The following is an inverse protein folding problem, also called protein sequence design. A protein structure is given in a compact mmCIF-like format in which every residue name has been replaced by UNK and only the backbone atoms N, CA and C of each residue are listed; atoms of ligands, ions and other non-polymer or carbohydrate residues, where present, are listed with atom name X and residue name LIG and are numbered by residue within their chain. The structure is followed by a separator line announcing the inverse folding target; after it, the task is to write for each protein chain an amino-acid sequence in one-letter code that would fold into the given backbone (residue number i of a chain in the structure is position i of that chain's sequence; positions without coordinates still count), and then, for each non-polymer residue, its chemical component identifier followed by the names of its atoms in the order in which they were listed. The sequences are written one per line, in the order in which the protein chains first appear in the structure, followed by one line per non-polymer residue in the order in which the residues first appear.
data_IF_415429207052
#
_entry.id   IF_415429207052
#
_cell.length_a   1.000
_cell.length_b   1.000
_cell.length_c   1.000
_cell.angle_alpha   90.00
_cell.angle_beta   90.00
_cell.angle_gamma   90.00
#
_symmetry.space_group_name_H-M   'P 1'
#
loop_
_entity.id
_entity.type
_entity.pdbx_description
1 polymer ?
#
# COMPACT_ATOMS: atom_id res chain seq x y z
N UNK A 1 -18.33 10.62 -1.98
CA UNK A 1 -18.79 9.53 -2.92
C UNK A 1 -17.57 8.92 -3.24
N UNK A 2 -17.78 7.61 -2.57
CA UNK A 2 -16.69 6.57 -2.75
C UNK A 2 -16.08 6.64 -4.19
N UNK A 3 -14.86 7.00 -4.97
CA UNK A 3 -13.91 6.87 -5.93
C UNK A 3 -14.26 5.48 -6.49
N UNK A 4 -15.06 4.49 -7.81
CA UNK A 4 -15.00 3.85 -7.44
C UNK A 4 -13.67 3.42 -8.82
N UNK A 5 -13.38 2.12 -7.85
CA UNK A 5 -11.41 1.83 -8.72
C UNK A 5 -12.49 0.67 -9.27
N UNK A 6 -11.59 0.73 -10.65
CA UNK A 6 -11.49 -0.21 -11.85
C UNK A 6 -11.62 -1.73 -11.05
N UNK A 7 -11.61 -2.84 -11.39
CA UNK A 7 -11.30 -4.12 -11.40
C UNK A 7 -10.22 -4.28 -10.74
N UNK A 8 -9.14 -3.91 -11.47
CA UNK A 8 -7.98 -4.29 -11.28
C UNK A 8 -7.28 -3.49 -10.27
N UNK A 9 -7.43 -2.26 -10.06
CA UNK A 9 -7.07 -1.62 -8.65
C UNK A 9 -7.96 -2.03 -7.43
N UNK A 10 -9.31 -2.34 -7.34
CA UNK A 10 -9.98 -2.75 -6.54
C UNK A 10 -9.06 -4.03 -5.87
N UNK A 11 -8.60 -5.23 -6.97
CA UNK A 11 -7.62 -6.45 -6.72
C UNK A 11 -6.40 -5.50 -5.69
N UNK A 12 -5.73 -4.98 -6.20
CA UNK A 12 -4.77 -4.11 -5.77
C UNK A 12 -5.04 -3.29 -4.10
N UNK A 13 -6.10 -3.31 -3.84
CA UNK A 13 -6.45 -2.87 -2.63
C UNK A 13 -7.13 -3.59 -1.86
N UNK A 14 -7.65 -4.37 -1.91
CA UNK A 14 -8.02 -6.06 -1.71
C UNK A 14 -6.56 -6.76 -0.53
N UNK A 15 -5.57 -7.19 -1.98
CA UNK A 15 -4.51 -7.28 -1.50
C UNK A 15 -3.43 -6.60 -0.16
N UNK A 16 -3.57 -5.29 -0.31
CA UNK A 16 -2.99 -4.59 0.82
C UNK A 16 -3.76 -4.51 2.08
N UNK A 17 -4.88 -4.86 2.04
CA UNK A 17 -6.16 -4.74 2.83
C UNK A 17 -5.78 -6.61 3.51
N UNK A 18 -5.76 -7.10 2.88
CA UNK A 18 -5.50 -8.60 3.52
C UNK A 18 -4.14 -8.55 4.14
N UNK A 19 -2.86 -8.20 3.68
CA UNK A 19 -1.93 -8.44 4.46
C UNK A 19 -2.08 -7.58 5.97
N UNK A 20 -2.63 -5.85 5.40
CA UNK A 20 -2.57 -5.64 6.73
C UNK A 20 -4.16 -6.42 7.81
N UNK A 21 -5.09 -7.22 7.42
CA UNK A 21 -5.76 -7.94 8.47
C UNK A 21 -4.48 -9.39 8.46
N UNK A 22 -4.10 -9.70 8.06
CA UNK A 22 -2.95 -10.80 8.65
C UNK A 22 -1.88 -10.45 10.25
N UNK A 23 -1.56 -8.68 9.81
CA UNK A 23 -0.89 -8.66 10.43
C UNK A 23 -1.44 -7.58 11.92
N UNK A 24 -2.43 -7.06 11.70
CA UNK A 24 -3.15 -6.39 12.43
C UNK A 24 -4.44 -6.97 12.48
N UNK A 25 -5.29 -8.01 12.20
CA UNK A 25 -6.84 -8.19 11.81
C UNK A 25 -7.49 -6.48 11.59
N UNK A 26 -7.32 -5.80 10.55
CA UNK A 26 -7.70 -4.18 10.21
C UNK A 26 -7.91 -4.56 8.92
N UNK A 27 -8.43 -3.88 8.05
CA UNK A 27 -8.85 -3.56 6.79
C UNK A 27 -7.86 -2.72 6.43
N UNK A 28 -7.09 -1.59 7.10
CA UNK A 28 -6.41 -0.46 6.41
C UNK A 28 -6.45 -0.19 7.74
N UNK A 29 -5.14 -0.03 7.81
CA UNK A 29 -3.99 0.49 8.95
C UNK A 29 -3.29 1.61 8.76
N UNK A 30 -3.74 2.81 9.42
CA UNK A 30 -2.84 3.89 8.97
C UNK A 30 -1.43 3.74 8.70
N UNK A 31 -1.14 4.53 7.88
CA UNK A 31 0.27 4.08 6.51
C UNK A 31 0.44 2.87 6.20
N UNK A 32 -0.53 2.09 6.19
CA UNK A 32 -0.17 0.99 5.15
C UNK A 32 0.52 0.96 4.19
N UNK A 33 0.02 1.62 3.54
CA UNK A 33 0.31 2.05 1.94
C UNK A 33 1.73 2.33 1.77
N UNK A 34 2.25 2.94 2.91
CA UNK A 34 3.60 3.88 3.16
C UNK A 34 4.75 2.66 3.46
N UNK A 35 4.14 1.80 4.41
CA UNK A 35 4.63 0.32 4.92
C UNK A 35 4.91 -0.61 3.82
N UNK A 36 3.92 -0.78 3.12
CA UNK A 36 3.53 -1.30 1.57
C UNK A 36 4.54 -1.38 0.92
N UNK A 37 4.65 -0.51 0.65
CA UNK A 37 5.30 0.33 -0.59
C UNK A 37 7.17 0.17 0.00
N UNK A 38 7.71 0.83 0.62
CA UNK A 38 8.65 0.22 1.68
C UNK A 38 9.03 -1.01 1.32
N UNK A 39 8.09 -2.23 2.05
CA UNK A 39 8.54 -3.67 1.20
C UNK A 39 8.93 -3.91 0.25
N UNK A 40 7.85 -3.26 -0.80
CA UNK A 40 8.22 -3.26 -2.06
C UNK A 40 9.60 -3.13 -2.70
N UNK A 41 10.36 -1.96 -1.97
CA UNK A 41 11.67 -1.04 -2.03
C UNK A 41 12.68 -2.03 -1.53
N UNK A 42 12.30 -2.23 -0.43
CA UNK A 42 13.98 -2.95 0.59
C UNK A 42 13.22 -3.87 0.81
N UNK A 43 12.25 -4.91 0.83
CA UNK A 43 12.20 -6.80 0.66
C UNK A 43 11.60 -6.77 2.15
N UNK A 44 11.86 -7.84 2.40
CA UNK A 44 10.82 -8.54 3.36
C UNK A 44 11.30 -8.00 4.32
N UNK A 45 9.80 -7.34 5.63
CA UNK A 45 9.88 -7.14 6.87
C UNK A 45 8.84 -7.75 7.68
N UNK A 46 9.16 -7.32 9.28
CA UNK A 46 8.13 -7.82 10.40
C UNK A 46 7.06 -6.59 9.56
N UNK A 47 5.67 -7.27 10.10
CA UNK A 47 4.79 -6.34 9.96
C UNK A 47 3.40 -7.09 10.70
N UNK A 48 3.70 -6.24 12.29
CA UNK A 48 2.50 -6.70 13.24
C UNK A 48 2.93 -8.17 13.58
N UNK A 49 1.65 -9.26 14.00
CA UNK A 49 2.05 -10.71 14.10
C UNK A 49 3.04 -11.56 12.87
N UNK A 50 2.75 -10.51 11.81
CA UNK A 50 3.61 -11.73 10.85
C UNK A 50 4.60 -11.42 9.89
N UNK A 51 4.88 -11.35 8.92
CA UNK A 51 6.12 -10.88 7.97
C UNK A 51 5.49 -10.74 6.21
N UNK A 52 5.60 -9.51 6.02
CA UNK A 52 5.21 -8.96 4.77
C UNK A 52 6.65 -9.69 3.97
N UNK A 53 6.06 -11.06 2.94
CA UNK A 53 6.92 -11.92 2.21
C UNK A 53 7.06 -11.39 1.25
N UNK A 54 8.35 -12.29 0.38
CA UNK A 54 8.26 -12.01 -0.91
C UNK A 54 7.08 -12.55 -1.86
N UNK A 55 6.93 -13.24 -1.67
CA UNK A 55 5.59 -13.58 -2.74
C UNK A 55 4.38 -12.43 -2.26
N UNK A 56 3.89 -11.89 -1.40
CA UNK A 56 3.00 -10.63 -1.23
C UNK A 56 3.72 -9.60 -1.91
N UNK A 57 4.88 -9.43 -1.72
CA UNK A 57 5.54 -8.22 -2.24
C UNK A 57 5.43 -8.80 -3.93
N UNK A 58 6.25 -9.68 -4.26
CA UNK A 58 6.26 -10.02 -5.70
C UNK A 58 4.41 -9.99 -6.50
N UNK A 59 3.21 -10.22 -5.79
CA UNK A 59 1.98 -10.08 -5.96
C UNK A 59 1.71 -8.67 -6.29
N UNK A 60 1.86 -7.91 -4.96
CA UNK A 60 1.47 -6.09 -4.95
C UNK A 60 2.13 -5.95 -6.42
N UNK A 61 3.15 -5.88 -6.32
CA UNK A 61 3.93 -5.17 -7.65
C UNK A 61 4.00 -5.71 -9.14
N UNK A 62 2.91 -7.00 -9.28
CA UNK A 62 2.47 -7.69 -10.18
C UNK A 62 0.86 -6.78 -10.32
N UNK A 63 -0.23 -6.54 -9.70
CA UNK A 63 -1.15 -5.77 -9.28
C UNK A 63 -0.93 -4.51 -9.70
N UNK A 64 -0.34 -3.75 -9.39
CA UNK A 64 0.30 -1.83 -9.30
C UNK A 64 0.68 -2.02 -11.10
N UNK A 65 2.14 -2.55 -11.10
CA UNK A 65 2.27 -2.93 -13.00
C UNK A 65 1.10 -2.91 -13.73
N UNK A 66 -0.46 -4.04 -13.12
CA UNK A 66 -0.93 -4.21 -14.39
C UNK A 66 -2.31 -3.02 -14.33
N UNK A 67 -2.18 -2.06 -12.93
CA UNK A 67 -2.88 -0.76 -13.32
C UNK A 67 -2.16 0.30 -13.62
N UNK A 68 -1.11 0.61 -13.38
CA UNK A 68 0.05 1.27 -13.36
C UNK A 68 -0.38 2.55 -12.22
N UNK A 69 -0.40 2.19 -11.19
CA UNK A 69 -0.93 2.52 -10.03
C UNK A 69 -0.61 1.95 -8.50
N UNK A 70 -1.02 2.62 -7.69
CA UNK A 70 -0.87 2.32 -6.33
C UNK A 70 -2.03 2.60 -5.48
N UNK A 71 -2.64 2.30 -4.49
CA UNK A 71 -3.85 2.80 -3.56
C UNK A 71 -2.72 3.19 -2.50
N UNK A 72 -3.77 4.43 -1.85
CA UNK A 72 -3.92 5.13 -1.20
C UNK A 72 -4.51 5.36 -0.33
N UNK A 73 -4.72 5.78 1.22
CA UNK A 73 -5.92 6.27 1.73
C UNK A 73 -6.13 8.22 1.53
N UNK A 74 -7.11 8.18 1.20
CA UNK A 74 -7.64 10.17 0.90
C UNK A 74 -8.43 10.37 2.10
N UNK A 75 -8.40 11.15 2.68
CA UNK A 75 -9.26 11.36 4.03
C UNK A 75 -10.85 11.87 3.49
N UNK A 76 -10.83 12.39 1.97
CA UNK A 76 -11.99 12.54 1.87
C UNK A 76 -12.84 11.39 0.91
N UNK A 77 -12.09 10.75 0.23
CA UNK A 77 -12.60 9.51 -1.11
C UNK A 77 -11.83 8.59 -0.09
N UNK A 78 -11.31 8.28 0.85
CA UNK A 78 -10.81 6.52 1.18
C UNK A 78 -10.14 5.95 0.34
N UNK A 79 -9.95 5.07 0.23
CA UNK A 79 -8.86 3.80 -0.65
C UNK A 79 -8.83 5.01 -2.21
N UNK A 80 -7.98 5.20 -2.94
CA UNK A 80 -7.64 6.03 -4.16
C UNK A 80 -6.90 5.15 -4.43
N UNK A 81 -6.80 5.23 -6.06
CA UNK A 81 -5.57 4.96 -6.69
C UNK A 81 -4.86 6.38 -7.50
N UNK A 82 -3.98 6.10 -7.14
CA UNK A 82 -2.47 7.56 -7.97
C UNK A 82 -2.37 6.55 -8.66
N UNK A 83 -1.19 7.09 -9.50
CA UNK A 83 -0.61 6.57 -10.85
C UNK A 83 1.08 6.41 -10.41
N UNK A 84 1.53 5.40 -10.49
CA UNK A 84 3.30 5.06 -10.07
C UNK A 84 4.10 6.36 -9.68
N UNK A 85 4.40 6.94 -10.60
CA UNK A 85 4.75 8.17 -10.75
C UNK A 85 4.89 9.39 -9.62
N UNK A 86 3.76 9.51 -9.61
CA UNK A 86 3.25 10.24 -8.48
C UNK A 86 3.19 9.98 -7.29
N UNK A 87 3.00 8.78 -6.96
CA UNK A 87 3.15 8.22 -5.85
C UNK A 87 4.55 7.92 -5.39
N UNK A 88 5.79 7.77 -6.22
CA UNK A 88 7.20 7.81 -5.80
C UNK A 88 7.17 9.33 -5.56
N UNK A 89 6.71 10.34 -5.78
CA UNK A 89 6.67 11.94 -5.61
C UNK A 89 5.90 11.71 -3.71
N UNK A 90 5.26 11.70 -3.69
CA UNK A 90 4.21 11.50 -2.17
C UNK A 90 4.87 10.87 -1.63
N UNK A 91 5.28 9.60 -1.83
CA UNK A 91 6.39 9.13 -1.04
C UNK A 91 7.56 9.48 -0.47
N UNK A 92 8.35 9.76 -1.27
CA UNK A 92 9.59 10.14 -1.13
C UNK A 92 9.17 11.76 -0.05
N UNK A 93 8.11 12.68 -0.64
CA UNK A 93 7.54 13.46 -0.03
C UNK A 93 7.26 13.36 1.79
N UNK A 94 6.74 11.99 1.63
CA UNK A 94 6.14 11.72 3.17
C UNK A 94 7.56 11.28 3.79
N UNK A 95 8.36 10.75 3.75
CA UNK A 95 9.12 9.75 3.85
C UNK A 95 10.43 11.43 4.76
N UNK A 96 10.73 12.40 3.70
CA UNK A 96 11.35 13.09 3.94
C UNK A 96 10.85 13.91 5.51
N UNK A 97 9.45 14.00 5.22
CA UNK A 97 8.88 14.99 6.27
C UNK A 97 8.41 13.88 8.05
N UNK A 98 8.53 12.77 7.70
CA UNK A 98 8.18 12.16 8.96
C UNK A 98 8.43 10.85 8.35
N UNK A 99 10.00 10.29 8.54
CA UNK A 99 10.79 9.13 8.61
C UNK A 99 10.22 7.81 8.95
N UNK A 100 9.38 7.83 10.35
CA UNK A 100 8.27 7.11 10.88
C UNK A 100 7.21 6.36 10.30
N UNK A 101 7.19 7.13 9.20
CA UNK A 101 5.74 6.95 8.31
C UNK A 101 5.55 5.45 7.78
N UNK A 102 7.08 4.72 7.62
CA UNK A 102 6.68 3.29 7.47
C UNK A 102 6.99 2.37 8.66
N UNK A 103 6.92 2.77 9.78
CA UNK A 103 7.19 2.07 11.20
C UNK A 103 5.35 1.41 11.30
N UNK A 104 5.65 0.63 10.37
CA UNK A 104 4.21 -0.58 10.78
C UNK A 104 4.89 -1.72 11.37
#
# INVERSE_FOLDING_TARGET
MLIDLTEKQQALADAMSDISKAGYSAGWLQNLEYVLWDALVNGEREYGRTCITKTEIDHLQQLSNACNCWIYFDEQLEETAIHLVSWQVKFKEAIERNPEIING
#
